data_IF_489478181186
#
_entry.id   IF_489478181186
#
_cell.length_a   1.000
_cell.length_b   1.000
_cell.length_c   1.000
_cell.angle_alpha   90.00
_cell.angle_beta   90.00
_cell.angle_gamma   90.00
#
_symmetry.space_group_name_H-M   'P 1'
#
loop_
_entity.id
_entity.type
_entity.pdbx_description
1 polymer ?
2 non-polymer ?
3 non-polymer ?
4 water ?
#
# COMPACT_ATOMS: atom_id res chain seq x y z
N UNK A 16 12.78 9.21 26.81
CA UNK A 16 12.52 10.15 27.90
C UNK A 16 11.21 9.76 28.63
N UNK A 17 11.06 10.26 29.86
CA UNK A 17 10.01 9.86 30.80
C UNK A 17 8.55 9.96 30.28
N UNK A 18 7.62 9.34 31.01
CA UNK A 18 6.17 9.62 30.83
C UNK A 18 5.74 10.70 31.83
N UNK A 19 4.85 11.61 31.41
CA UNK A 19 4.33 12.69 32.26
C UNK A 19 3.16 12.18 33.08
N UNK A 20 2.32 11.40 32.43
CA UNK A 20 1.25 10.71 33.10
C UNK A 20 0.64 9.78 32.09
N UNK A 21 -0.57 9.32 32.37
CA UNK A 21 -1.25 8.40 31.48
C UNK A 21 -2.72 8.80 31.30
N UNK A 22 -3.12 8.93 30.03
CA UNK A 22 -4.49 9.32 29.69
C UNK A 22 -5.54 8.39 30.32
N UNK A 23 -5.28 7.10 30.40
CA UNK A 23 -6.32 6.18 30.92
C UNK A 23 -6.29 6.04 32.46
N UNK A 24 -5.39 6.77 33.10
CA UNK A 24 -5.41 6.89 34.55
C UNK A 24 -6.00 8.28 34.92
N UNK A 25 -5.64 9.32 34.17
CA UNK A 25 -6.18 10.67 34.43
C UNK A 25 -7.61 10.80 33.88
N UNK A 26 -7.88 10.11 32.78
CA UNK A 26 -9.17 10.22 32.09
C UNK A 26 -9.57 8.86 31.48
N UNK A 27 -10.04 8.87 30.24
CA UNK A 27 -10.28 7.63 29.50
C UNK A 27 -9.76 7.86 28.09
N UNK A 28 -9.81 6.81 27.30
CA UNK A 28 -9.73 6.94 25.86
C UNK A 28 -10.82 7.89 25.42
N UNK A 29 -10.50 8.70 24.42
CA UNK A 29 -11.51 9.50 23.74
C UNK A 29 -12.36 8.69 22.78
N UNK A 30 -13.47 8.18 23.29
CA UNK A 30 -14.29 7.24 22.57
C UNK A 30 -14.85 7.77 21.26
N UNK A 31 -14.93 9.09 21.14
CA UNK A 31 -15.48 9.71 19.94
C UNK A 31 -14.40 10.10 18.91
N UNK A 32 -13.13 9.91 19.24
CA UNK A 32 -12.06 10.23 18.31
C UNK A 32 -12.20 9.43 17.04
N UNK A 33 -12.09 10.08 15.88
CA UNK A 33 -12.19 9.41 14.58
C UNK A 33 -11.21 8.22 14.44
N UNK A 34 -10.01 8.32 15.01
CA UNK A 34 -9.10 7.18 14.96
C UNK A 34 -9.49 6.06 15.94
N UNK A 35 -10.24 6.36 17.00
CA UNK A 35 -10.72 5.25 17.85
C UNK A 35 -11.83 4.49 17.16
N UNK A 36 -12.62 5.23 16.38
CA UNK A 36 -13.71 4.64 15.63
C UNK A 36 -13.14 3.80 14.47
N UNK A 37 -12.05 4.26 13.86
CA UNK A 37 -11.41 3.44 12.85
C UNK A 37 -10.75 2.18 13.43
N UNK A 38 -10.17 2.32 14.61
CA UNK A 38 -9.66 1.17 15.40
C UNK A 38 -10.77 0.13 15.67
N UNK A 39 -11.97 0.56 15.99
CA UNK A 39 -13.05 -0.36 16.34
C UNK A 39 -13.46 -1.11 15.09
N UNK A 40 -13.43 -0.42 13.98
CA UNK A 40 -13.79 -1.05 12.69
C UNK A 40 -12.72 -2.01 12.26
N UNK A 41 -11.47 -1.66 12.50
CA UNK A 41 -10.36 -2.53 12.14
C UNK A 41 -10.45 -3.87 12.89
N UNK A 42 -10.81 -3.81 14.17
CA UNK A 42 -10.98 -5.04 14.92
C UNK A 42 -12.14 -5.87 14.35
N UNK A 43 -13.30 -5.25 14.17
CA UNK A 43 -14.45 -5.98 13.60
C UNK A 43 -14.19 -6.62 12.26
N UNK A 44 -13.53 -5.89 11.36
CA UNK A 44 -13.33 -6.32 9.97
C UNK A 44 -11.94 -6.85 9.66
N UNK A 45 -11.11 -7.05 10.69
CA UNK A 45 -9.72 -7.43 10.51
C UNK A 45 -9.41 -8.84 10.93
N UNK A 46 -10.35 -9.75 10.74
CA UNK A 46 -10.23 -11.08 11.30
C UNK A 46 -9.54 -12.08 10.36
N UNK A 47 -9.45 -11.77 9.08
CA UNK A 47 -8.89 -12.71 8.12
C UNK A 47 -7.46 -13.12 8.47
N UNK A 48 -7.15 -14.34 8.07
CA UNK A 48 -5.84 -14.93 8.33
C UNK A 48 -5.32 -15.53 7.05
N UNK A 49 -4.19 -15.00 6.55
CA UNK A 49 -3.63 -15.55 5.31
C UNK A 49 -3.33 -17.08 5.34
N UNK A 50 -3.10 -17.61 6.54
CA UNK A 50 -2.80 -19.03 6.71
C UNK A 50 -4.01 -19.95 6.35
N UNK A 51 -5.18 -19.35 6.20
CA UNK A 51 -6.42 -20.08 5.91
C UNK A 51 -6.71 -20.12 4.42
N UNK A 52 -5.97 -19.38 3.61
CA UNK A 52 -6.21 -19.35 2.16
C UNK A 52 -5.74 -20.67 1.54
N UNK A 53 -6.65 -21.30 0.81
CA UNK A 53 -6.33 -22.47 0.02
C UNK A 53 -5.62 -22.03 -1.27
N UNK A 54 -4.34 -22.36 -1.38
CA UNK A 54 -3.55 -22.00 -2.56
C UNK A 54 -3.32 -23.22 -3.49
N UNK A 55 -3.95 -24.34 -3.21
CA UNK A 55 -3.70 -25.53 -4.03
C UNK A 55 -4.03 -25.33 -5.50
N UNK A 56 -5.05 -24.53 -5.78
CA UNK A 56 -5.42 -24.28 -7.17
C UNK A 56 -4.42 -23.31 -7.83
N UNK A 57 -3.86 -22.39 -7.04
CA UNK A 57 -2.90 -21.43 -7.59
C UNK A 57 -1.65 -22.15 -8.02
N UNK A 58 -1.26 -23.15 -7.22
CA UNK A 58 -0.16 -24.04 -7.55
C UNK A 58 -0.38 -24.74 -8.93
N UNK A 59 -1.50 -25.43 -9.07
CA UNK A 59 -1.82 -26.09 -10.34
C UNK A 59 -1.86 -25.10 -11.49
N UNK A 60 -2.47 -23.93 -11.28
CA UNK A 60 -2.56 -22.91 -12.33
C UNK A 60 -1.17 -22.47 -12.80
N UNK A 61 -0.28 -22.22 -11.86
CA UNK A 61 1.04 -21.68 -12.18
C UNK A 61 1.90 -22.72 -12.92
N UNK A 62 1.81 -23.97 -12.51
CA UNK A 62 2.48 -25.07 -13.21
C UNK A 62 1.97 -25.21 -14.65
N UNK A 63 0.64 -25.23 -14.82
CA UNK A 63 0.01 -25.29 -16.15
C UNK A 63 0.47 -24.19 -17.09
N UNK A 64 1.03 -23.13 -16.54
CA UNK A 64 1.44 -22.03 -17.39
C UNK A 64 2.69 -22.42 -18.13
N UNK A 65 2.86 -21.83 -19.30
CA UNK A 65 4.09 -21.95 -20.06
C UNK A 65 5.10 -21.09 -19.36
N UNK A 66 6.36 -21.31 -19.67
CA UNK A 66 7.44 -20.68 -18.94
C UNK A 66 7.42 -19.15 -19.15
N UNK A 67 6.84 -18.68 -20.25
CA UNK A 67 6.77 -17.24 -20.53
C UNK A 67 5.44 -16.62 -20.10
N UNK A 68 4.45 -17.47 -19.85
CA UNK A 68 3.23 -17.03 -19.19
C UNK A 68 3.53 -16.86 -17.72
N UNK A 69 4.32 -17.79 -17.19
CA UNK A 69 4.80 -17.76 -15.81
C UNK A 69 5.42 -16.44 -15.42
N UNK A 70 6.31 -15.89 -16.26
CA UNK A 70 6.97 -14.64 -15.91
C UNK A 70 6.06 -13.45 -16.11
N UNK A 71 4.95 -13.61 -16.82
CA UNK A 71 4.06 -12.46 -17.04
C UNK A 71 3.52 -11.96 -15.70
N UNK A 72 3.31 -12.88 -14.77
CA UNK A 72 2.72 -12.55 -13.49
C UNK A 72 3.72 -11.97 -12.48
N UNK A 73 4.98 -12.38 -12.61
CA UNK A 73 5.96 -12.16 -11.56
C UNK A 73 6.36 -10.69 -11.25
N UNK A 74 6.42 -9.79 -12.26
CA UNK A 74 6.82 -8.39 -11.96
C UNK A 74 5.90 -7.73 -10.96
N UNK A 75 4.61 -7.98 -11.12
CA UNK A 75 3.63 -7.39 -10.21
C UNK A 75 3.72 -8.04 -8.86
N UNK A 76 3.96 -9.33 -8.79
CA UNK A 76 4.11 -9.98 -7.51
C UNK A 76 5.38 -9.46 -6.83
N UNK A 77 6.40 -9.13 -7.63
CA UNK A 77 7.67 -8.68 -7.07
C UNK A 77 7.50 -7.28 -6.46
N UNK A 78 6.71 -6.42 -7.11
CA UNK A 78 6.41 -5.07 -6.62
C UNK A 78 5.53 -5.07 -5.36
N UNK A 79 4.62 -6.04 -5.29
CA UNK A 79 3.78 -6.18 -4.12
C UNK A 79 4.49 -6.78 -2.88
N UNK A 80 5.22 -7.88 -3.04
CA UNK A 80 5.87 -8.51 -1.87
C UNK A 80 6.81 -7.55 -1.18
N UNK A 81 7.64 -6.92 -1.99
CA UNK A 81 8.56 -5.89 -1.51
C UNK A 81 7.77 -4.73 -0.95
N UNK A 82 6.72 -4.35 -1.69
CA UNK A 82 5.89 -3.22 -1.28
C UNK A 82 5.29 -3.42 0.10
N UNK A 83 4.69 -4.58 0.33
CA UNK A 83 4.08 -4.92 1.62
C UNK A 83 5.13 -5.02 2.73
N UNK A 84 6.26 -5.65 2.42
CA UNK A 84 7.37 -5.69 3.36
C UNK A 84 7.82 -4.28 3.77
N UNK A 85 8.03 -3.39 2.79
CA UNK A 85 8.51 -2.05 3.10
C UNK A 85 7.54 -1.33 4.01
N UNK A 86 6.24 -1.45 3.76
CA UNK A 86 5.30 -0.61 4.52
C UNK A 86 5.05 -1.21 5.89
N UNK A 87 5.26 -2.52 5.99
CA UNK A 87 5.22 -3.18 7.30
C UNK A 87 6.28 -2.53 8.18
N UNK A 88 7.47 -2.40 7.63
CA UNK A 88 8.62 -1.90 8.39
C UNK A 88 8.48 -0.38 8.60
N UNK A 89 8.00 0.33 7.59
CA UNK A 89 8.17 1.79 7.55
C UNK A 89 7.05 2.60 8.19
N UNK A 90 6.06 1.93 8.75
CA UNK A 90 5.01 2.62 9.50
C UNK A 90 5.42 2.88 10.93
N UNK A 91 6.41 2.13 11.44
CA UNK A 91 6.85 2.25 12.83
C UNK A 91 7.20 3.67 13.28
N UNK A 92 7.87 4.46 12.43
CA UNK A 92 8.21 5.83 12.91
C UNK A 92 6.97 6.69 13.05
N UNK A 93 5.97 6.44 12.22
CA UNK A 93 4.74 7.23 12.35
C UNK A 93 4.12 6.94 13.69
N UNK A 94 4.08 5.64 14.03
CA UNK A 94 3.48 5.24 15.30
C UNK A 94 4.25 5.92 16.45
N UNK A 95 5.57 5.96 16.34
CA UNK A 95 6.38 6.59 17.37
C UNK A 95 6.09 8.08 17.51
N UNK A 96 6.13 8.77 16.39
CA UNK A 96 5.91 10.22 16.39
C UNK A 96 4.59 10.59 17.01
N UNK A 97 3.52 9.93 16.57
CA UNK A 97 2.22 10.23 17.10
C UNK A 97 2.10 9.84 18.58
N UNK A 98 2.73 8.73 18.96
CA UNK A 98 2.77 8.32 20.37
C UNK A 98 3.40 9.38 21.23
N UNK A 99 4.50 9.95 20.74
CA UNK A 99 5.26 10.91 21.53
C UNK A 99 4.48 12.23 21.63
N UNK A 100 3.62 12.49 20.65
CA UNK A 100 2.72 13.63 20.72
C UNK A 100 1.48 13.38 21.58
N UNK A 101 1.38 12.22 22.23
CA UNK A 101 0.22 11.97 23.09
C UNK A 101 -1.09 11.56 22.37
N UNK A 102 -1.00 11.24 21.08
CA UNK A 102 -2.19 10.93 20.29
C UNK A 102 -2.53 9.44 20.47
N UNK A 103 -3.05 9.08 21.64
CA UNK A 103 -3.21 7.67 21.98
C UNK A 103 -4.16 6.95 21.04
N UNK A 104 -5.24 7.60 20.60
CA UNK A 104 -6.21 6.87 19.76
C UNK A 104 -5.59 6.54 18.43
N UNK A 105 -4.76 7.45 17.94
CA UNK A 105 -4.02 7.23 16.71
C UNK A 105 -3.14 5.97 16.82
N UNK A 106 -2.38 5.92 17.91
CA UNK A 106 -1.53 4.80 18.19
C UNK A 106 -2.32 3.48 18.25
N UNK A 107 -3.46 3.46 18.94
CA UNK A 107 -4.27 2.25 18.98
C UNK A 107 -4.64 1.83 17.60
N UNK A 108 -5.07 2.79 16.80
CA UNK A 108 -5.43 2.43 15.45
C UNK A 108 -4.23 1.92 14.67
N UNK A 109 -3.10 2.57 14.84
CA UNK A 109 -1.93 2.15 14.10
C UNK A 109 -1.48 0.73 14.47
N UNK A 110 -1.83 0.20 15.63
CA UNK A 110 -1.49 -1.23 15.89
C UNK A 110 -2.23 -2.12 14.90
N UNK A 111 -3.44 -1.75 14.51
CA UNK A 111 -4.15 -2.60 13.57
C UNK A 111 -3.56 -2.40 12.17
N UNK A 112 -3.08 -1.20 11.90
CA UNK A 112 -2.49 -0.86 10.59
C UNK A 112 -1.28 -1.78 10.34
N UNK A 113 -0.43 -1.82 11.34
CA UNK A 113 0.81 -2.56 11.30
C UNK A 113 0.58 -4.05 11.18
N UNK A 114 -0.33 -4.56 11.98
CA UNK A 114 -0.66 -5.98 11.90
C UNK A 114 -1.30 -6.34 10.56
N UNK A 115 -2.18 -5.48 10.03
CA UNK A 115 -2.66 -5.68 8.65
C UNK A 115 -1.49 -5.85 7.68
N UNK A 116 -0.50 -4.97 7.76
CA UNK A 116 0.58 -5.02 6.78
C UNK A 116 1.36 -6.35 6.95
N UNK A 117 1.55 -6.75 8.20
CA UNK A 117 2.21 -8.02 8.48
C UNK A 117 1.51 -9.16 7.75
N UNK A 118 0.19 -9.21 7.85
CA UNK A 118 -0.57 -10.16 7.11
C UNK A 118 -0.43 -9.99 5.61
N UNK A 119 -0.22 -8.77 5.09
CA UNK A 119 -0.09 -8.60 3.65
C UNK A 119 1.19 -9.17 3.13
N UNK A 120 2.29 -8.89 3.82
CA UNK A 120 3.57 -9.53 3.52
C UNK A 120 3.46 -11.04 3.60
N UNK A 121 2.78 -11.52 4.64
CA UNK A 121 2.62 -12.95 4.86
C UNK A 121 1.93 -13.55 3.65
N UNK A 122 0.88 -12.87 3.18
CA UNK A 122 0.02 -13.46 2.15
C UNK A 122 0.79 -13.67 0.83
N UNK A 123 1.44 -12.63 0.36
CA UNK A 123 2.23 -12.81 -0.82
C UNK A 123 3.34 -13.84 -0.66
N UNK A 124 3.95 -13.91 0.52
CA UNK A 124 5.08 -14.76 0.65
C UNK A 124 4.58 -16.21 0.62
N UNK A 125 3.41 -16.45 1.19
CA UNK A 125 2.77 -17.76 1.11
C UNK A 125 2.44 -18.12 -0.31
N UNK A 126 2.02 -17.16 -1.10
CA UNK A 126 1.65 -17.48 -2.48
C UNK A 126 2.92 -17.90 -3.25
N UNK A 127 3.98 -17.12 -3.11
CA UNK A 127 5.26 -17.48 -3.71
C UNK A 127 5.75 -18.89 -3.31
N UNK A 128 5.68 -19.21 -2.03
CA UNK A 128 6.08 -20.51 -1.56
C UNK A 128 5.21 -21.57 -2.23
N UNK A 129 3.89 -21.35 -2.28
CA UNK A 129 2.98 -22.40 -2.70
C UNK A 129 3.09 -22.69 -4.19
N UNK A 130 3.33 -21.68 -5.02
CA UNK A 130 3.41 -21.90 -6.45
C UNK A 130 4.82 -22.31 -6.88
N UNK A 131 5.77 -22.23 -5.96
CA UNK A 131 7.06 -22.85 -6.17
C UNK A 131 8.12 -21.90 -6.70
N UNK A 132 7.95 -20.60 -6.51
CA UNK A 132 8.96 -19.58 -6.85
C UNK A 132 9.60 -18.93 -5.63
N UNK A 133 9.46 -19.58 -4.48
CA UNK A 133 10.00 -19.03 -3.25
C UNK A 133 11.52 -18.88 -3.30
N UNK A 134 12.18 -19.80 -4.02
CA UNK A 134 13.63 -19.80 -4.12
C UNK A 134 14.13 -18.83 -5.22
N UNK A 135 13.18 -18.24 -5.94
CA UNK A 135 13.47 -17.34 -7.04
C UNK A 135 13.63 -15.89 -6.54
N UNK A 136 14.71 -15.22 -6.96
CA UNK A 136 14.95 -13.84 -6.58
C UNK A 136 14.22 -12.86 -7.49
N UNK A 137 13.12 -12.32 -7.02
CA UNK A 137 12.30 -11.43 -7.84
C UNK A 137 12.78 -9.94 -7.85
N UNK A 138 13.91 -9.64 -7.21
CA UNK A 138 14.46 -8.28 -7.17
C UNK A 138 14.72 -7.73 -8.58
N UNK A 139 14.93 -8.63 -9.51
CA UNK A 139 15.23 -8.26 -10.88
C UNK A 139 14.10 -7.47 -11.59
N UNK A 140 12.88 -7.48 -11.02
CA UNK A 140 11.77 -6.72 -11.58
C UNK A 140 11.56 -5.37 -10.90
N UNK A 141 12.51 -4.97 -10.05
CA UNK A 141 12.50 -3.61 -9.49
C UNK A 141 13.42 -2.69 -10.27
N UNK A 142 12.86 -1.85 -11.15
CA UNK A 142 13.66 -0.91 -11.90
C UNK A 142 14.09 0.27 -11.01
N UNK A 143 14.81 1.22 -11.60
CA UNK A 143 15.37 2.34 -10.84
C UNK A 143 14.25 3.16 -10.17
N UNK A 144 13.14 3.38 -10.86
CA UNK A 144 12.03 4.17 -10.31
C UNK A 144 11.36 3.47 -9.13
N UNK A 145 11.11 2.18 -9.25
CA UNK A 145 10.61 1.44 -8.07
C UNK A 145 11.54 1.62 -6.87
N UNK A 146 12.84 1.47 -7.07
CA UNK A 146 13.82 1.62 -5.98
C UNK A 146 13.78 3.02 -5.38
N UNK A 147 13.62 4.02 -6.22
CA UNK A 147 13.60 5.37 -5.73
C UNK A 147 12.47 5.54 -4.72
N UNK A 148 11.32 4.93 -5.00
CA UNK A 148 10.17 5.13 -4.13
C UNK A 148 10.30 4.23 -2.91
N UNK A 149 10.46 2.93 -3.14
CA UNK A 149 10.37 1.94 -2.07
C UNK A 149 11.65 1.69 -1.28
N UNK A 150 12.79 1.73 -1.96
CA UNK A 150 14.06 1.45 -1.30
C UNK A 150 14.61 2.71 -0.66
N UNK A 151 14.19 3.86 -1.17
CA UNK A 151 14.72 5.17 -0.77
C UNK A 151 13.73 6.20 -0.20
N UNK A 152 12.87 6.80 -1.01
CA UNK A 152 12.01 7.89 -0.56
C UNK A 152 11.05 7.50 0.56
N UNK A 153 10.56 6.26 0.55
CA UNK A 153 9.59 5.86 1.56
C UNK A 153 10.33 5.79 2.91
N UNK A 154 11.43 5.02 2.97
CA UNK A 154 12.07 4.98 4.29
C UNK A 154 12.70 6.28 4.72
N UNK A 155 13.11 7.16 3.81
CA UNK A 155 13.68 8.43 4.23
C UNK A 155 12.64 9.28 4.85
N UNK A 156 11.46 9.35 4.22
CA UNK A 156 10.43 10.20 4.76
C UNK A 156 9.87 9.71 6.11
N UNK A 157 9.76 8.41 6.32
CA UNK A 157 9.22 7.90 7.60
C UNK A 157 10.25 8.08 8.74
N UNK A 158 11.47 7.70 8.45
CA UNK A 158 12.51 7.68 9.48
C UNK A 158 12.82 9.06 9.97
N UNK A 159 12.59 10.05 9.12
CA UNK A 159 12.81 11.43 9.45
C UNK A 159 12.02 11.78 10.68
N UNK A 160 10.90 11.12 10.86
CA UNK A 160 10.00 11.46 11.97
C UNK A 160 10.66 11.19 13.30
N UNK A 161 11.68 10.35 13.35
CA UNK A 161 12.34 10.10 14.64
C UNK A 161 12.98 11.40 15.14
N UNK A 162 13.47 12.24 14.23
CA UNK A 162 14.14 13.48 14.67
C UNK A 162 13.42 14.78 14.36
N UNK A 163 12.34 14.68 13.60
CA UNK A 163 11.68 15.84 13.07
C UNK A 163 10.21 15.45 12.85
N UNK A 164 9.34 15.90 13.73
CA UNK A 164 7.93 15.55 13.68
C UNK A 164 7.13 16.83 13.49
N UNK A 165 7.73 17.77 12.76
CA UNK A 165 7.03 18.99 12.35
C UNK A 165 5.83 18.65 11.45
N UNK A 166 4.83 19.52 11.44
CA UNK A 166 3.70 19.36 10.51
C UNK A 166 4.17 18.98 9.12
N UNK A 167 5.25 19.60 8.69
CA UNK A 167 5.75 19.42 7.34
C UNK A 167 6.32 18.01 7.13
N UNK A 168 7.02 17.51 8.14
CA UNK A 168 7.59 16.19 8.05
C UNK A 168 6.44 15.16 8.13
N UNK A 169 5.42 15.40 8.95
CA UNK A 169 4.31 14.43 9.05
C UNK A 169 3.45 14.41 7.80
N UNK A 170 3.23 15.56 7.16
CA UNK A 170 2.50 15.57 5.89
C UNK A 170 3.24 14.86 4.80
N UNK A 171 4.54 15.09 4.73
CA UNK A 171 5.32 14.43 3.71
C UNK A 171 5.34 12.91 3.91
N UNK A 172 5.47 12.45 5.16
CA UNK A 172 5.44 11.01 5.45
C UNK A 172 4.11 10.38 5.00
N UNK A 173 2.99 10.98 5.40
CA UNK A 173 1.64 10.46 5.07
C UNK A 173 1.40 10.54 3.59
N UNK A 174 1.97 11.56 2.93
CA UNK A 174 1.83 11.66 1.49
C UNK A 174 2.53 10.56 0.74
N UNK A 175 3.80 10.32 1.05
CA UNK A 175 4.55 9.29 0.38
C UNK A 175 3.99 7.90 0.71
N UNK A 176 3.67 7.67 1.98
CA UNK A 176 3.25 6.34 2.43
C UNK A 176 1.78 6.07 1.98
N UNK A 177 0.88 6.87 2.48
CA UNK A 177 -0.52 6.62 2.32
C UNK A 177 -1.11 7.07 1.00
N UNK A 178 -0.70 8.22 0.47
CA UNK A 178 -1.31 8.78 -0.72
C UNK A 178 -0.70 8.25 -2.02
N UNK A 179 0.63 8.17 -2.06
CA UNK A 179 1.33 7.63 -3.23
C UNK A 179 1.52 6.09 -3.24
N UNK A 180 2.26 5.56 -2.28
CA UNK A 180 2.54 4.11 -2.26
C UNK A 180 1.25 3.33 -2.15
N UNK A 181 0.46 3.56 -1.10
CA UNK A 181 -0.76 2.81 -0.88
C UNK A 181 -1.89 3.36 -1.76
N UNK A 182 -2.06 4.68 -1.79
CA UNK A 182 -3.26 5.26 -2.35
C UNK A 182 -3.26 5.34 -3.87
N UNK A 183 -2.08 5.26 -4.48
CA UNK A 183 -1.92 5.39 -5.90
C UNK A 183 -1.40 4.12 -6.47
N UNK A 184 -0.25 3.65 -5.98
CA UNK A 184 0.41 2.49 -6.62
C UNK A 184 -0.24 1.17 -6.26
N UNK A 185 -0.38 0.91 -4.96
CA UNK A 185 -1.01 -0.33 -4.56
C UNK A 185 -2.47 -0.39 -5.08
N UNK A 186 -3.23 0.68 -4.93
CA UNK A 186 -4.66 0.71 -5.36
C UNK A 186 -4.74 0.30 -6.80
N UNK A 187 -3.92 0.93 -7.64
CA UNK A 187 -3.87 0.61 -9.07
C UNK A 187 -3.40 -0.81 -9.32
N UNK A 188 -2.51 -1.32 -8.48
CA UNK A 188 -1.97 -2.65 -8.71
C UNK A 188 -2.98 -3.71 -8.39
N UNK A 189 -3.84 -3.45 -7.41
CA UNK A 189 -4.90 -4.39 -7.08
C UNK A 189 -5.91 -4.44 -8.22
N UNK A 190 -6.23 -3.28 -8.74
CA UNK A 190 -7.19 -3.15 -9.83
C UNK A 190 -6.70 -3.93 -11.03
N UNK A 191 -5.44 -3.73 -11.36
CA UNK A 191 -4.79 -4.35 -12.48
C UNK A 191 -4.79 -5.86 -12.35
N UNK A 192 -4.43 -6.35 -11.18
CA UNK A 192 -4.25 -7.78 -11.00
C UNK A 192 -5.60 -8.50 -11.17
N UNK A 193 -6.65 -7.86 -10.70
CA UNK A 193 -8.00 -8.38 -10.75
C UNK A 193 -8.58 -8.26 -12.15
N UNK A 194 -8.24 -7.19 -12.84
CA UNK A 194 -8.63 -7.02 -14.22
C UNK A 194 -8.08 -8.15 -15.09
N UNK A 195 -6.92 -8.67 -14.73
CA UNK A 195 -6.24 -9.61 -15.59
C UNK A 195 -6.57 -11.01 -15.13
N UNK A 196 -6.28 -11.36 -13.89
CA UNK A 196 -6.36 -12.75 -13.54
C UNK A 196 -7.76 -13.18 -13.12
N UNK A 197 -8.62 -12.24 -12.71
CA UNK A 197 -10.00 -12.65 -12.43
C UNK A 197 -10.68 -13.02 -13.75
N UNK A 198 -10.41 -12.25 -14.82
CA UNK A 198 -11.04 -12.52 -16.10
C UNK A 198 -10.52 -13.82 -16.69
N UNK A 199 -9.25 -14.13 -16.46
CA UNK A 199 -8.71 -15.42 -16.92
C UNK A 199 -9.17 -16.61 -16.07
N UNK A 200 -9.71 -16.36 -14.88
CA UNK A 200 -10.05 -17.43 -13.95
C UNK A 200 -8.87 -18.05 -13.19
N UNK A 201 -7.75 -17.33 -13.14
CA UNK A 201 -6.54 -17.83 -12.50
C UNK A 201 -6.34 -17.31 -11.07
N UNK A 202 -5.64 -18.12 -10.28
CA UNK A 202 -5.07 -17.70 -9.00
C UNK A 202 -6.13 -17.25 -8.05
N UNK A 203 -7.15 -18.09 -7.84
CA UNK A 203 -8.29 -17.80 -6.95
C UNK A 203 -7.86 -17.47 -5.51
N UNK A 204 -6.88 -18.19 -4.99
CA UNK A 204 -6.42 -17.97 -3.61
C UNK A 204 -5.77 -16.61 -3.49
N UNK A 205 -4.92 -16.26 -4.45
CA UNK A 205 -4.28 -14.97 -4.42
C UNK A 205 -5.28 -13.84 -4.51
N UNK A 206 -6.29 -13.98 -5.37
CA UNK A 206 -7.28 -12.94 -5.54
C UNK A 206 -8.11 -12.80 -4.28
N UNK A 207 -8.44 -13.92 -3.65
CA UNK A 207 -9.10 -13.84 -2.38
C UNK A 207 -8.23 -13.02 -1.40
N UNK A 208 -6.94 -13.33 -1.34
CA UNK A 208 -6.02 -12.58 -0.52
C UNK A 208 -6.03 -11.07 -0.84
N UNK A 209 -5.92 -10.74 -2.12
CA UNK A 209 -5.98 -9.36 -2.60
C UNK A 209 -7.26 -8.64 -2.17
N UNK A 210 -8.39 -9.33 -2.25
CA UNK A 210 -9.67 -8.75 -1.82
C UNK A 210 -9.62 -8.39 -0.33
N UNK A 211 -9.09 -9.28 0.50
CA UNK A 211 -9.07 -9.01 1.92
C UNK A 211 -8.18 -7.83 2.16
N UNK A 212 -7.08 -7.86 1.45
CA UNK A 212 -6.10 -6.81 1.52
C UNK A 212 -6.69 -5.48 1.14
N UNK A 213 -7.47 -5.49 0.06
CA UNK A 213 -8.00 -4.24 -0.44
C UNK A 213 -8.92 -3.65 0.62
N UNK A 214 -9.72 -4.49 1.29
CA UNK A 214 -10.52 -4.02 2.41
C UNK A 214 -9.73 -3.41 3.57
N UNK A 215 -8.64 -4.06 3.99
CA UNK A 215 -7.83 -3.45 5.03
C UNK A 215 -7.37 -2.07 4.57
N UNK A 216 -6.97 -1.97 3.32
CA UNK A 216 -6.28 -0.75 2.86
C UNK A 216 -7.21 0.46 2.79
N UNK A 217 -8.51 0.21 2.63
CA UNK A 217 -9.51 1.25 2.84
C UNK A 217 -9.37 2.00 4.17
N UNK A 218 -9.14 1.28 5.27
CA UNK A 218 -8.84 1.98 6.53
C UNK A 218 -7.56 2.73 6.50
N UNK A 219 -6.53 2.14 5.92
CA UNK A 219 -5.21 2.77 5.95
C UNK A 219 -5.22 4.15 5.30
N UNK A 220 -5.89 4.26 4.17
CA UNK A 220 -5.94 5.54 3.45
C UNK A 220 -6.76 6.57 4.23
N UNK A 221 -7.78 6.11 4.94
CA UNK A 221 -8.54 7.00 5.76
C UNK A 221 -7.69 7.59 6.89
N UNK A 222 -6.72 6.84 7.42
CA UNK A 222 -5.78 7.43 8.41
C UNK A 222 -4.89 8.50 7.75
N UNK A 223 -4.40 8.24 6.54
CA UNK A 223 -3.55 9.21 5.90
C UNK A 223 -4.31 10.48 5.58
N UNK A 224 -5.57 10.32 5.15
CA UNK A 224 -6.42 11.47 4.83
C UNK A 224 -6.66 12.28 6.09
N UNK A 225 -7.04 11.60 7.15
CA UNK A 225 -7.27 12.24 8.46
C UNK A 225 -6.03 13.00 8.90
N UNK A 226 -4.87 12.38 8.72
CA UNK A 226 -3.62 12.94 9.22
C UNK A 226 -3.22 14.17 8.40
N UNK A 227 -3.31 14.07 7.09
CA UNK A 227 -2.92 15.18 6.25
C UNK A 227 -3.94 16.32 6.49
N UNK A 228 -5.24 16.01 6.42
CA UNK A 228 -6.26 17.04 6.61
C UNK A 228 -6.14 17.75 7.96
N UNK A 229 -5.78 17.06 9.06
CA UNK A 229 -5.82 17.75 10.35
C UNK A 229 -4.67 18.73 10.43
N UNK A 230 -3.61 18.46 9.68
CA UNK A 230 -2.49 19.39 9.62
C UNK A 230 -2.79 20.59 8.68
N UNK A 231 -3.28 20.30 7.49
CA UNK A 231 -3.72 21.32 6.57
C UNK A 231 -4.69 22.31 7.22
N UNK A 232 -5.60 21.79 8.03
CA UNK A 232 -6.58 22.61 8.74
C UNK A 232 -6.00 23.72 9.62
N UNK A 233 -4.85 23.46 10.21
CA UNK A 233 -4.12 24.48 10.96
C UNK A 233 -3.62 25.62 10.09
N UNK A 234 -3.24 25.33 8.85
CA UNK A 234 -2.59 26.32 8.01
C UNK A 234 -2.67 25.92 6.51
N UNK A 235 -3.41 26.71 5.73
CA UNK A 235 -3.48 26.55 4.27
C UNK A 235 -2.17 26.28 3.56
N UNK A 236 -1.09 26.89 4.06
CA UNK A 236 0.20 26.75 3.40
C UNK A 236 0.50 25.27 3.16
N UNK A 237 0.15 24.45 4.15
CA UNK A 237 0.46 23.02 4.11
C UNK A 237 -0.23 22.30 2.95
N UNK A 238 -1.40 22.78 2.52
CA UNK A 238 -2.00 22.30 1.27
C UNK A 238 -1.07 22.36 0.04
N UNK A 239 -0.42 23.48 -0.19
CA UNK A 239 0.46 23.58 -1.34
C UNK A 239 1.62 22.62 -1.17
N UNK A 240 2.02 22.41 0.09
CA UNK A 240 3.09 21.45 0.39
C UNK A 240 2.65 20.06 -0.02
N UNK A 241 1.45 19.68 0.40
CA UNK A 241 0.87 18.40 0.03
C UNK A 241 0.85 18.20 -1.48
N UNK A 242 0.34 19.19 -2.22
CA UNK A 242 0.23 19.05 -3.67
C UNK A 242 1.61 18.91 -4.25
N UNK A 243 2.54 19.69 -3.74
CA UNK A 243 3.90 19.63 -4.23
C UNK A 243 4.58 18.28 -3.99
N UNK A 244 4.47 17.71 -2.79
CA UNK A 244 5.13 16.42 -2.56
C UNK A 244 4.46 15.38 -3.45
N UNK A 245 3.16 15.51 -3.68
CA UNK A 245 2.51 14.58 -4.62
C UNK A 245 3.17 14.69 -6.00
N UNK A 246 3.24 15.90 -6.54
CA UNK A 246 3.77 16.07 -7.90
C UNK A 246 5.25 15.63 -7.95
N UNK A 247 6.05 15.84 -6.90
CA UNK A 247 7.45 15.37 -6.92
C UNK A 247 7.61 13.88 -7.14
N UNK A 248 6.69 13.08 -6.64
CA UNK A 248 6.85 11.64 -6.75
C UNK A 248 6.35 11.08 -8.08
N UNK A 249 5.39 11.79 -8.64
CA UNK A 249 4.70 11.33 -9.85
C UNK A 249 5.61 10.72 -10.94
N UNK A 250 6.69 11.42 -11.32
CA UNK A 250 7.64 10.84 -12.28
C UNK A 250 8.11 9.44 -11.95
N UNK A 251 8.22 9.13 -10.67
CA UNK A 251 8.72 7.81 -10.33
C UNK A 251 7.58 6.81 -10.38
N UNK A 252 6.37 7.29 -10.13
CA UNK A 252 5.15 6.48 -10.23
C UNK A 252 4.92 6.05 -11.68
N UNK A 253 4.83 7.03 -12.57
CA UNK A 253 4.62 6.70 -13.98
C UNK A 253 5.81 6.01 -14.60
N UNK A 254 7.01 6.25 -14.09
CA UNK A 254 8.19 5.59 -14.63
C UNK A 254 8.28 4.14 -14.23
N UNK A 255 7.73 3.81 -13.08
CA UNK A 255 7.55 2.39 -12.78
C UNK A 255 6.42 1.83 -13.68
N UNK A 256 5.36 2.60 -13.89
CA UNK A 256 4.25 2.09 -14.70
C UNK A 256 4.68 1.82 -16.15
N UNK A 257 5.51 2.69 -16.73
CA UNK A 257 5.99 2.48 -18.10
C UNK A 257 6.83 1.21 -18.14
N UNK A 258 7.70 1.05 -17.15
CA UNK A 258 8.58 -0.11 -17.13
C UNK A 258 7.77 -1.39 -17.12
N UNK A 259 6.73 -1.42 -16.30
CA UNK A 259 5.89 -2.61 -16.20
C UNK A 259 5.11 -2.84 -17.50
N UNK A 260 4.48 -1.76 -17.97
CA UNK A 260 3.78 -1.72 -19.25
C UNK A 260 4.63 -2.33 -20.35
N UNK A 261 5.88 -1.91 -20.35
CA UNK A 261 6.80 -2.26 -21.40
C UNK A 261 7.29 -3.71 -21.22
N UNK A 262 7.37 -4.19 -19.98
CA UNK A 262 7.58 -5.62 -19.76
C UNK A 262 6.42 -6.47 -20.27
N UNK A 263 5.21 -6.09 -19.90
CA UNK A 263 4.03 -6.85 -20.22
C UNK A 263 3.73 -6.88 -21.71
N UNK A 264 4.20 -5.86 -22.43
CA UNK A 264 4.00 -5.78 -23.88
C UNK A 264 4.96 -6.67 -24.65
N UNK A 265 6.13 -6.93 -24.08
CA UNK A 265 7.07 -7.83 -24.72
C UNK A 265 6.81 -9.29 -24.26
N UNK A 266 5.75 -9.48 -23.47
CA UNK A 266 5.20 -10.82 -23.18
C UNK A 266 3.69 -10.84 -23.43
N UNK A 267 3.30 -11.35 -24.58
CA UNK A 267 1.93 -11.17 -25.06
C UNK A 267 1.18 -12.49 -25.05
N UNK A 268 1.85 -13.58 -24.72
CA UNK A 268 1.22 -14.88 -24.80
C UNK A 268 0.04 -15.06 -23.84
N UNK A 269 0.22 -14.74 -22.56
CA UNK A 269 -0.86 -14.91 -21.58
C UNK A 269 -2.07 -14.09 -21.98
N UNK A 270 -1.82 -12.87 -22.44
CA UNK A 270 -2.86 -12.05 -23.01
C UNK A 270 -3.49 -12.74 -24.23
N UNK A 271 -2.68 -13.39 -25.06
CA UNK A 271 -3.16 -14.16 -26.21
C UNK A 271 -3.85 -15.46 -25.79
N UNK A 272 -3.21 -16.15 -24.85
CA UNK A 272 -3.61 -17.48 -24.41
C UNK A 272 -4.97 -17.39 -23.73
N UNK A 273 -5.02 -16.63 -22.64
CA UNK A 273 -6.23 -16.43 -21.84
C UNK A 273 -7.07 -15.34 -22.50
N UNK A 274 -6.53 -14.81 -23.60
CA UNK A 274 -7.28 -14.03 -24.57
C UNK A 274 -7.85 -12.73 -23.98
N UNK A 275 -7.09 -12.18 -23.03
CA UNK A 275 -7.47 -10.97 -22.33
C UNK A 275 -6.85 -9.76 -22.97
N UNK A 276 -7.70 -8.79 -23.34
CA UNK A 276 -7.20 -7.54 -23.89
C UNK A 276 -6.70 -6.66 -22.75
N UNK A 277 -5.44 -6.86 -22.36
CA UNK A 277 -4.81 -6.01 -21.36
C UNK A 277 -4.73 -4.62 -21.96
N UNK A 278 -5.71 -3.78 -21.65
CA UNK A 278 -5.70 -2.42 -22.13
C UNK A 278 -4.70 -1.64 -21.26
N UNK A 279 -3.43 -1.65 -21.63
CA UNK A 279 -2.41 -0.93 -20.85
C UNK A 279 -2.78 0.54 -20.78
N UNK A 280 -3.38 1.07 -21.85
CA UNK A 280 -3.78 2.47 -21.84
C UNK A 280 -5.02 2.73 -20.97
N UNK A 281 -5.58 1.69 -20.39
CA UNK A 281 -6.70 1.82 -19.45
C UNK A 281 -6.19 1.73 -18.00
N UNK A 282 -5.21 0.86 -17.77
CA UNK A 282 -4.55 0.77 -16.49
C UNK A 282 -3.85 2.08 -16.22
N UNK A 283 -3.14 2.55 -17.26
CA UNK A 283 -2.31 3.74 -17.15
C UNK A 283 -3.19 4.88 -16.69
N UNK A 284 -4.42 4.93 -17.22
CA UNK A 284 -5.34 6.02 -16.88
C UNK A 284 -5.94 5.81 -15.48
N UNK A 285 -5.99 4.57 -15.02
CA UNK A 285 -6.43 4.34 -13.66
C UNK A 285 -5.40 4.92 -12.67
N UNK A 286 -4.11 4.77 -12.98
CA UNK A 286 -3.04 5.31 -12.15
C UNK A 286 -3.13 6.82 -12.08
N UNK A 287 -3.31 7.41 -13.26
CA UNK A 287 -3.45 8.84 -13.35
C UNK A 287 -4.67 9.30 -12.58
N UNK A 288 -5.73 8.50 -12.69
CA UNK A 288 -6.99 8.78 -12.01
C UNK A 288 -6.91 8.65 -10.48
N UNK A 289 -6.24 7.60 -10.01
CA UNK A 289 -6.08 7.41 -8.57
C UNK A 289 -5.34 8.60 -7.98
N UNK A 290 -4.27 8.99 -8.63
CA UNK A 290 -3.44 10.09 -8.19
C UNK A 290 -4.22 11.41 -7.99
N UNK A 291 -4.97 11.80 -9.01
CA UNK A 291 -5.80 13.01 -8.92
C UNK A 291 -6.89 12.88 -7.90
N UNK A 292 -7.46 11.69 -7.84
CA UNK A 292 -8.45 11.38 -6.82
C UNK A 292 -7.92 11.61 -5.40
N UNK A 293 -6.67 11.22 -5.16
CA UNK A 293 -6.12 11.40 -3.82
C UNK A 293 -5.97 12.85 -3.50
N UNK A 294 -5.50 13.63 -4.48
CA UNK A 294 -5.40 15.09 -4.27
C UNK A 294 -6.72 15.70 -3.84
N UNK A 295 -7.80 15.27 -4.49
CA UNK A 295 -9.15 15.76 -4.19
C UNK A 295 -9.68 15.38 -2.81
N UNK A 296 -9.02 14.47 -2.10
CA UNK A 296 -9.55 14.10 -0.76
C UNK A 296 -8.95 15.01 0.33
N UNK A 297 -8.03 15.85 -0.08
CA UNK A 297 -7.50 16.89 0.78
C UNK A 297 -8.01 18.24 0.25
N UNK A 298 -8.71 19.00 1.08
CA UNK A 298 -9.13 20.35 0.70
C UNK A 298 -8.30 21.44 1.40
N UNK A 299 -8.20 22.59 0.73
CA UNK A 299 -7.38 23.69 1.22
C UNK A 299 -7.92 24.16 2.56
N UNK A 300 -9.20 23.88 2.79
CA UNK A 300 -9.89 24.28 3.99
C UNK A 300 -10.98 23.23 4.31
N UNK A 301 -10.90 22.62 5.49
CA UNK A 301 -11.93 21.66 5.97
C UNK A 301 -11.60 21.13 7.36
X LIG B 1 -1.66 -0.25 4.03
X LIG C 1 13.18 6.44 -16.45
X LIG D 1 -0.69 -3.55 2.74
#
# INVERSE_FOLDING_TARGET
>A
MAHHHHHHVDDDDKMVHHDGFQTVKATIDWEHPMFKLYEKAKRNGKWNPADIDFSQDQKDFASLTSEEKISALPLVAGFSAGEEAVTLDILPMAHALARQGRLEDVLFLTTFMHDEAKHVEMFSRWQQAVGIGQMDLSVFHNDHYKRIFYEALPEAMNRLYADDSPEAVIRAATVYNMIVEGTLFESGYYTFRQIYKKAGLFPGLLQGIDYLNMDEGRHIQFGIYTIQRIVNEDERYYELFIRYMDELWPHVIGYVDYLTELGKRQQQLARTYALEIDYDLLRHYVIKQFNLRKKQISRTKRVDVVEGLEKTAAES
>B hetero
1 FE2 FE
>C hetero
1 FE2 FE
>D hetero
1 MN MN
#
